data_IF_783960309754
#
_entry.id   IF_783960309754
#
_cell.length_a   1.000
_cell.length_b   1.000
_cell.length_c   1.000
_cell.angle_alpha   90.00
_cell.angle_beta   90.00
_cell.angle_gamma   90.00
#
_symmetry.space_group_name_H-M   'P 1'
#
loop_
_entity.id
_entity.type
_entity.pdbx_description
1 polymer ?
#
# COMPACT_ATOMS: atom_id res chain seq x y z
N UNK A 1 -18.94 54.13 -2.09
CA UNK A 1 -19.28 53.14 -3.20
C UNK A 1 -18.52 51.97 -1.91
N UNK A 2 -20.17 51.77 -1.41
CA UNK A 2 -19.50 50.55 0.04
C UNK A 2 -19.24 48.95 -0.70
N UNK A 3 -18.10 48.35 -0.33
CA UNK A 3 -17.79 47.39 -1.19
C UNK A 3 -18.58 46.40 0.49
N UNK A 4 -19.52 45.42 -0.81
CA UNK A 4 -20.61 44.34 -0.71
C UNK A 4 -19.53 43.31 -0.15
N UNK A 5 -19.17 43.09 0.99
CA UNK A 5 -18.83 41.82 1.46
C UNK A 5 -19.56 40.88 1.21
N UNK A 6 -19.17 39.84 0.27
CA UNK A 6 -19.56 38.73 -0.31
C UNK A 6 -19.65 37.55 0.97
N UNK A 7 -20.17 37.06 1.64
CA UNK A 7 -20.41 36.37 2.57
C UNK A 7 -20.14 34.81 1.75
N UNK A 8 -19.10 34.20 1.66
CA UNK A 8 -19.17 32.80 1.13
C UNK A 8 -19.80 31.98 2.16
N UNK A 9 -20.63 31.18 1.83
CA UNK A 9 -21.88 30.40 2.21
C UNK A 9 -20.93 28.64 2.26
N UNK A 10 -20.48 28.54 3.06
CA UNK A 10 -20.11 27.15 2.92
C UNK A 10 -20.70 26.32 3.14
N UNK A 11 -21.08 24.73 2.39
CA UNK A 11 -21.85 24.04 2.39
C UNK A 11 -21.71 23.42 3.95
N UNK A 12 -22.55 22.47 4.29
CA UNK A 12 -22.16 21.85 5.54
C UNK A 12 -21.19 20.57 5.39
N UNK A 13 -20.13 19.59 5.63
CA UNK A 13 -19.44 18.93 5.53
C UNK A 13 -20.34 17.67 5.84
N UNK A 14 -20.55 16.68 5.18
CA UNK A 14 -21.39 15.39 5.77
C UNK A 14 -20.35 14.51 5.53
N UNK A 15 -19.08 14.26 6.95
CA UNK A 15 -18.42 13.28 6.54
C UNK A 15 -18.79 11.75 7.08
N UNK A 16 -18.74 10.31 6.16
CA UNK A 16 -19.52 9.05 6.21
C UNK A 16 -18.63 8.32 6.72
N UNK A 17 -18.40 7.27 7.36
CA UNK A 17 -17.44 6.12 7.80
C UNK A 17 -18.49 4.63 7.31
N UNK A 18 -17.70 4.24 6.32
CA UNK A 18 -17.79 2.61 5.97
C UNK A 18 -16.15 1.76 6.38
N UNK A 19 -16.92 0.60 6.38
CA UNK A 19 -15.68 -0.49 6.56
C UNK A 19 -15.90 -1.47 5.01
N UNK A 20 -14.93 -1.63 4.45
CA UNK A 20 -15.07 -2.24 2.81
C UNK A 20 -14.19 -3.43 3.33
N UNK A 21 -14.21 -4.86 2.88
CA UNK A 21 -13.34 -6.23 2.77
C UNK A 21 -13.18 -6.20 1.40
N UNK A 22 -11.83 -6.38 1.41
CA UNK A 22 -11.32 -6.72 -0.10
C UNK A 22 -10.47 -8.12 -0.03
N UNK A 23 -10.69 -8.65 -1.19
CA UNK A 23 -10.45 -10.25 -1.25
C UNK A 23 -9.39 -9.82 -2.68
N UNK A 24 -8.07 -11.10 -2.08
CA UNK A 24 -6.96 -10.76 -3.19
C UNK A 24 -7.33 -11.52 -4.56
N UNK A 25 -7.77 -11.46 -5.80
CA UNK A 25 -7.85 -12.18 -6.53
C UNK A 25 -6.43 -13.34 -7.26
N UNK A 26 -5.29 -12.79 -6.91
CA UNK A 26 -4.22 -13.30 -6.78
C UNK A 26 -3.08 -12.88 -5.75
N UNK A 27 -1.88 -13.32 -6.06
CA UNK A 27 -1.18 -13.23 -4.87
C UNK A 27 -0.67 -11.61 -5.07
N UNK A 28 -0.48 -11.42 -3.48
CA UNK A 28 0.09 -10.17 -3.38
C UNK A 28 1.68 -9.69 -3.02
N UNK A 29 2.03 -9.30 -3.35
CA UNK A 29 3.79 -8.89 -3.22
C UNK A 29 4.10 -7.56 -2.71
N UNK A 30 4.59 -8.08 -1.00
CA UNK A 30 4.80 -6.43 -0.31
C UNK A 30 6.29 -6.54 -0.16
N UNK A 31 6.94 -5.45 -0.40
CA UNK A 31 7.99 -5.33 -1.07
C UNK A 31 8.43 -3.70 -0.26
N UNK A 32 8.65 -3.22 0.18
CA UNK A 32 9.13 -2.10 0.45
C UNK A 32 11.32 -1.99 0.46
N UNK A 33 11.13 -0.75 0.62
CA UNK A 33 13.11 -0.71 0.33
C UNK A 33 13.15 -1.33 1.97
N UNK A 34 14.20 -2.15 1.98
CA UNK A 34 14.59 -2.97 3.20
C UNK A 34 15.27 -2.01 3.73
N UNK A 35 15.59 -2.01 5.03
CA UNK A 35 16.30 -1.48 5.90
C UNK A 35 18.03 -1.09 5.63
N UNK A 36 18.42 -2.65 5.03
CA UNK A 36 19.79 -2.73 4.79
C UNK A 36 20.38 -1.52 3.14
N UNK A 37 19.22 -1.85 2.07
CA UNK A 37 19.08 -0.68 1.10
C UNK A 37 18.86 0.80 1.43
N UNK A 38 18.35 0.81 2.64
CA UNK A 38 18.31 2.33 3.28
C UNK A 38 19.48 2.97 4.05
N UNK A 39 20.04 1.74 4.65
CA UNK A 39 21.45 2.01 5.07
C UNK A 39 22.60 2.44 3.87
N UNK A 40 22.51 1.70 3.29
CA UNK A 40 23.81 1.34 2.07
C UNK A 40 23.63 2.60 1.08
N UNK A 41 22.44 3.15 0.81
CA UNK A 41 21.90 4.63 0.29
C UNK A 41 22.50 5.54 0.91
N UNK A 42 22.55 5.29 2.61
CA UNK A 42 22.83 6.77 3.29
C UNK A 42 24.25 6.96 3.24
N UNK A 43 25.02 5.66 3.12
CA UNK A 43 26.58 5.81 3.41
C UNK A 43 26.63 6.08 2.49
N UNK A 44 26.36 5.29 1.07
CA UNK A 44 27.30 6.05 -0.40
C UNK A 44 26.73 7.61 -0.31
N UNK A 45 26.13 8.60 -0.06
CA UNK A 45 25.50 9.85 0.02
C UNK A 45 26.51 10.48 0.78
N UNK A 46 27.38 9.60 2.13
CA UNK A 46 28.29 10.38 3.04
C UNK A 46 29.79 9.84 2.92
N UNK A 47 29.95 8.69 2.39
CA UNK A 47 31.02 8.21 2.26
C UNK A 47 31.60 7.17 0.72
N UNK A 48 31.81 7.89 -0.60
CA UNK A 48 32.16 7.34 -1.57
C UNK A 48 33.36 6.07 -1.44
N UNK A 49 33.87 5.99 -0.32
CA UNK A 49 34.81 4.82 -0.24
C UNK A 49 34.40 3.52 0.07
N UNK A 50 33.47 3.59 1.38
CA UNK A 50 32.94 2.26 2.31
C UNK A 50 32.82 1.56 1.12
N UNK A 51 33.05 -0.01 1.04
CA UNK A 51 32.19 -1.02 0.78
C UNK A 51 31.16 -1.46 1.45
N UNK A 52 30.00 -2.06 0.38
CA UNK A 52 28.24 -1.64 0.90
C UNK A 52 28.30 -3.20 1.84
N UNK A 53 27.54 -3.17 2.73
CA UNK A 53 27.45 -3.77 4.05
C UNK A 53 26.63 -5.31 2.90
N UNK A 54 27.45 -5.98 3.31
CA UNK A 54 26.89 -8.01 2.83
C UNK A 54 25.47 -7.80 3.61
N UNK A 55 23.87 -7.77 2.88
CA UNK A 55 22.93 -8.24 3.25
C UNK A 55 22.74 -9.61 4.13
N UNK A 56 21.90 -9.32 5.41
CA UNK A 56 21.53 -10.74 6.02
C UNK A 56 20.31 -10.68 5.02
N UNK A 57 20.22 -11.98 4.46
CA UNK A 57 18.90 -12.52 3.57
C UNK A 57 17.50 -11.92 4.27
N UNK A 58 17.94 -12.87 5.79
CA UNK A 58 16.22 -12.79 6.18
C UNK A 58 16.06 -11.09 6.63
N UNK A 59 16.90 -10.49 7.26
CA UNK A 59 16.77 -9.13 7.30
C UNK A 59 16.18 -8.08 6.00
N UNK A 60 17.06 -8.88 5.23
CA UNK A 60 16.38 -8.42 3.57
C UNK A 60 15.09 -8.43 3.67
N UNK A 61 14.41 -9.51 3.77
CA UNK A 61 13.29 -10.01 3.71
C UNK A 61 11.82 -9.63 4.84
N UNK A 62 12.29 -9.47 6.11
CA UNK A 62 11.74 -8.96 7.35
C UNK A 62 11.84 -7.72 7.56
N UNK A 63 12.29 -6.87 6.65
CA UNK A 63 12.26 -5.46 6.94
C UNK A 63 11.42 -4.61 5.85
N UNK A 64 11.67 -5.66 4.25
CA UNK A 64 10.77 -5.15 2.95
C UNK A 64 9.33 -5.12 3.37
N UNK A 65 8.90 -5.93 4.61
CA UNK A 65 7.37 -5.74 4.98
C UNK A 65 6.66 -4.30 6.00
N UNK A 66 6.25 -4.20 5.61
CA UNK A 66 4.99 -3.43 6.83
C UNK A 66 4.45 -4.42 8.00
N UNK A 67 5.08 -3.71 8.95
CA UNK A 67 4.37 -4.80 10.15
C UNK A 67 3.73 -4.27 10.63
N UNK A 68 1.90 -4.35 11.57
CA UNK A 68 1.79 -3.64 12.32
C UNK A 68 2.16 -3.15 13.87
N UNK A 69 2.78 -4.34 14.86
CA UNK A 69 2.93 -4.16 15.42
C UNK A 69 4.65 -3.63 15.80
N UNK A 70 4.95 -3.34 14.61
CA UNK A 70 6.27 -3.02 14.50
C UNK A 70 7.57 -4.03 13.77
N UNK A 71 8.61 -3.56 13.81
CA UNK A 71 9.50 -4.83 12.77
C UNK A 71 10.07 -5.38 13.66
N UNK A 72 9.79 -7.12 13.33
CA UNK A 72 10.65 -7.85 13.92
C UNK A 72 12.04 -7.53 14.14
N UNK A 73 12.55 -8.01 15.07
CA UNK A 73 13.96 -7.81 15.90
C UNK A 73 14.87 -9.11 15.86
N UNK A 74 14.79 -10.36 15.17
CA UNK A 74 15.00 -11.82 15.28
C UNK A 74 15.58 -11.31 13.59
N UNK A 75 16.15 -11.30 12.88
CA UNK A 75 16.33 -11.69 11.36
C UNK A 75 16.88 -13.11 10.60
N UNK A 76 16.34 -14.31 11.47
CA UNK A 76 15.88 -15.37 11.05
C UNK A 76 15.06 -16.44 10.74
N UNK A 77 15.19 -17.06 9.43
CA UNK A 77 13.98 -18.24 9.26
C UNK A 77 13.11 -17.94 10.87
N UNK A 78 12.90 -18.67 11.73
CA UNK A 78 12.18 -18.89 12.81
C UNK A 78 11.87 -17.66 12.81
N UNK A 79 12.48 -16.35 13.08
CA UNK A 79 12.25 -14.93 13.64
C UNK A 79 10.94 -14.74 12.53
N UNK A 80 11.31 -14.59 11.14
CA UNK A 80 10.22 -14.28 10.29
C UNK A 80 8.73 -15.18 10.55
N UNK A 81 8.92 -16.86 10.71
CA UNK A 81 7.91 -17.67 11.03
C UNK A 81 6.73 -16.77 12.23
N UNK A 82 7.40 -16.83 12.92
CA UNK A 82 7.19 -16.09 14.88
C UNK A 82 6.69 -15.03 14.26
N UNK A 83 7.48 -13.89 13.68
CA UNK A 83 6.32 -12.67 13.16
C UNK A 83 5.57 -12.59 12.41
N UNK A 84 4.84 -13.58 11.42
CA UNK A 84 3.72 -14.01 10.38
C UNK A 84 3.08 -14.47 11.14
N UNK A 85 3.01 -15.42 12.29
CA UNK A 85 2.61 -15.82 13.47
C UNK A 85 1.55 -14.57 14.31
N UNK A 86 2.39 -13.91 15.01
CA UNK A 86 2.19 -13.02 16.73
C UNK A 86 1.71 -11.35 16.16
N UNK A 87 2.18 -11.50 14.55
CA UNK A 87 2.25 -9.73 14.25
C UNK A 87 1.74 -9.90 12.55
N UNK A 88 1.16 -8.86 12.14
CA UNK A 88 0.52 -8.74 10.82
C UNK A 88 1.11 -8.00 9.67
N UNK A 89 1.55 -8.74 8.57
CA UNK A 89 2.17 -7.95 7.57
C UNK A 89 1.02 -6.85 7.43
N UNK A 90 1.50 -5.80 6.81
CA UNK A 90 0.45 -4.77 6.03
C UNK A 90 0.14 -4.45 4.76
N UNK A 91 -0.52 -3.53 4.37
CA UNK A 91 -0.87 -2.62 2.99
C UNK A 91 -0.52 -1.07 4.03
N UNK A 92 0.29 0.20 3.72
CA UNK A 92 0.05 1.45 3.61
C UNK A 92 -1.57 1.74 3.14
N UNK A 93 -2.19 2.37 4.09
CA UNK A 93 -3.18 3.79 3.67
C UNK A 93 -3.11 4.19 2.54
N UNK A 94 -1.64 4.80 2.42
CA UNK A 94 -1.68 6.07 1.45
C UNK A 94 -1.35 5.54 0.13
N UNK A 95 -0.70 4.03 0.10
CA UNK A 95 -1.02 2.82 -1.00
C UNK A 95 -2.18 2.52 -1.18
N UNK A 96 -3.14 2.55 -1.28
CA UNK A 96 -4.51 1.90 -1.32
C UNK A 96 -5.28 3.24 -1.67
N UNK A 97 -4.78 4.71 -1.06
CA UNK A 97 -5.66 5.69 -1.25
C UNK A 97 -4.81 6.19 -2.98
N UNK A 98 -4.00 6.15 -3.04
CA UNK A 98 -3.31 6.02 -4.33
C UNK A 98 -3.58 5.61 -5.38
N UNK A 99 -3.82 3.91 -4.96
CA UNK A 99 -4.67 3.04 -6.57
C UNK A 99 -5.80 2.98 -6.44
N UNK A 100 -6.42 3.98 -5.29
CA UNK A 100 -8.24 4.34 -5.96
C UNK A 100 -7.94 5.49 -6.63
N UNK A 101 -7.05 6.54 -6.71
CA UNK A 101 -7.02 7.45 -7.29
C UNK A 101 -6.23 7.89 -8.36
N UNK A 102 -5.40 6.35 -8.70
CA UNK A 102 -5.48 5.76 -10.03
C UNK A 102 -6.15 5.65 -10.94
N UNK A 103 -6.97 4.86 -10.17
CA UNK A 103 -8.35 4.68 -10.82
C UNK A 103 -9.34 5.49 -11.70
N UNK A 104 -9.32 6.63 -10.40
CA UNK A 104 -10.41 7.21 -11.19
C UNK A 104 -10.16 7.93 -12.60
N UNK A 105 -8.36 8.74 -12.46
CA UNK A 105 -8.38 9.29 -13.54
C UNK A 105 -8.38 8.44 -15.05
N UNK A 106 -7.67 7.08 -14.42
CA UNK A 106 -7.17 5.96 -15.12
C UNK A 106 -8.84 5.75 -16.38
N UNK A 107 -9.97 5.15 -15.52
CA UNK A 107 -10.74 5.03 -16.07
C UNK A 107 -11.83 6.45 -16.20
N UNK A 108 -11.25 7.59 -16.36
CA UNK A 108 -12.18 8.85 -16.90
C UNK A 108 -12.92 9.59 -16.08
N UNK A 109 -13.02 9.06 -14.70
CA UNK A 109 -14.23 9.63 -13.88
C UNK A 109 -13.57 10.83 -13.58
N UNK A 110 -12.40 11.02 -13.72
CA UNK A 110 -12.20 12.72 -12.93
C UNK A 110 -11.36 12.63 -14.03
N UNK A 111 -10.85 14.13 -14.38
CA UNK A 111 -9.19 14.38 -15.03
C UNK A 111 -7.97 14.53 -13.99
N UNK A 112 -8.30 14.82 -13.14
CA UNK A 112 -7.73 15.18 -11.77
C UNK A 112 -8.17 14.03 -9.94
N UNK A 113 -7.11 13.27 -9.88
CA UNK A 113 -6.97 12.48 -8.83
C UNK A 113 -7.56 13.87 -7.75
N UNK A 114 -7.14 14.81 -7.49
CA UNK A 114 -7.40 15.74 -6.34
C UNK A 114 -8.75 15.82 -5.88
N UNK A 115 -9.53 15.77 -6.46
CA UNK A 115 -11.28 15.74 -6.27
C UNK A 115 -11.76 14.13 -5.17
N UNK A 116 -10.81 13.51 -5.60
CA UNK A 116 -11.29 12.03 -4.86
C UNK A 116 -10.37 12.23 -4.03
N UNK A 117 -9.06 12.31 -3.67
CA UNK A 117 -8.01 12.44 -2.78
C UNK A 117 -8.42 13.11 -1.32
N UNK A 118 -9.48 14.45 -1.62
CA UNK A 118 -10.00 15.38 -0.86
C UNK A 118 -11.50 15.08 -0.08
N UNK A 119 -11.93 14.10 -0.88
CA UNK A 119 -13.16 13.67 -0.08
C UNK A 119 -13.00 12.16 0.50
N UNK A 120 -12.15 11.60 -0.14
CA UNK A 120 -11.86 9.87 0.59
C UNK A 120 -10.65 9.88 1.21
N UNK A 121 -10.57 8.78 2.53
CA UNK A 121 -9.25 9.01 2.96
C UNK A 121 -9.41 7.48 3.41
N UNK A 122 -8.39 7.27 3.21
CA UNK A 122 -8.36 5.50 4.37
C UNK A 122 -7.73 5.21 5.23
N UNK A 123 -8.42 4.85 6.43
CA UNK A 123 -8.11 5.32 7.67
C UNK A 123 -7.43 3.65 7.65
N UNK A 124 -6.01 3.98 8.64
CA UNK A 124 -5.11 2.94 9.07
C UNK A 124 -4.55 3.33 10.63
N UNK A 125 -4.40 2.06 11.42
CA UNK A 125 -3.57 2.61 12.35
C UNK A 125 -2.01 2.66 12.15
N UNK A 126 -1.79 4.15 12.56
CA UNK A 126 -0.10 4.58 12.36
C UNK A 126 0.08 4.56 10.45
N UNK A 127 -1.01 4.60 9.58
CA UNK A 127 -1.44 4.59 8.10
C UNK A 127 -1.09 3.35 7.86
N UNK A 128 -1.38 2.23 8.26
CA UNK A 128 -1.20 0.95 7.88
C UNK A 128 -2.15 -0.10 8.00
N UNK A 129 -2.67 -0.93 7.10
CA UNK A 129 -3.87 -1.49 7.08
C UNK A 129 -3.43 -2.97 7.12
N UNK A 130 -3.40 -4.06 8.33
CA UNK A 130 -3.45 -5.84 8.34
C UNK A 130 -3.99 -6.29 7.23
N UNK A 131 -3.25 -7.26 6.65
CA UNK A 131 -3.69 -8.20 5.79
C UNK A 131 -3.69 -9.46 6.49
N UNK A 132 -4.72 -10.73 6.84
CA UNK A 132 -5.14 -11.63 6.46
C UNK A 132 -4.61 -12.60 5.14
N UNK A 133 -3.90 -13.98 5.56
CA UNK A 133 -3.59 -14.60 4.28
C UNK A 133 -3.44 -15.78 4.83
N UNK A 134 -3.47 -16.97 3.39
CA UNK A 134 -3.78 -18.23 3.59
C UNK A 134 -2.16 -19.16 3.04
N UNK A 135 -1.41 -18.05 2.62
CA UNK A 135 0.03 -18.72 2.09
C UNK A 135 1.10 -17.70 1.76
N UNK A 136 2.11 -18.11 2.82
CA UNK A 136 3.24 -17.36 2.52
C UNK A 136 4.57 -17.74 1.80
N UNK A 137 5.31 -16.99 1.14
CA UNK A 137 6.37 -17.57 -0.29
C UNK A 137 6.90 -15.75 -0.32
N UNK A 138 8.54 -16.69 -0.10
CA UNK A 138 9.37 -15.76 0.17
C UNK A 138 10.13 -16.67 -2.22
N UNK A 139 10.35 -15.41 -3.10
CA UNK A 139 10.36 -15.80 -4.35
C UNK A 139 11.63 -14.58 -4.81
N UNK A 140 12.94 -15.43 -5.06
CA UNK A 140 14.10 -14.84 -5.62
C UNK A 140 13.86 -14.44 -7.15
N UNK A 141 13.97 -13.49 -7.46
CA UNK A 141 13.99 -12.50 -8.65
C UNK A 141 15.30 -11.56 -8.90
N UNK A 142 15.37 -11.98 -10.26
CA UNK A 142 17.03 -10.78 -10.16
C UNK A 142 16.12 -10.21 -11.36
N UNK A 143 16.69 -9.10 -10.86
CA UNK A 143 16.14 -7.50 -11.39
C UNK A 143 17.33 -7.01 -12.00
N UNK A 144 17.09 -6.22 -13.27
CA UNK A 144 18.27 -5.43 -14.20
C UNK A 144 17.49 -4.13 -13.88
N UNK A 145 18.50 -3.21 -13.09
CA UNK A 145 17.94 -1.66 -13.22
C UNK A 145 18.45 -1.20 -14.73
N UNK A 146 17.46 -0.33 -14.92
CA UNK A 146 18.08 0.35 -16.39
C UNK A 146 19.47 1.32 -16.50
N UNK A 147 20.11 1.18 -15.90
CA UNK A 147 21.85 0.89 -15.67
C UNK A 147 22.46 0.62 -13.96
N UNK A 148 22.87 -0.45 -14.45
CA UNK A 148 23.74 -0.96 -13.38
C UNK A 148 23.80 -2.94 -13.87
N UNK A 149 24.41 -3.51 -12.99
CA UNK A 149 24.78 -4.70 -12.93
C UNK A 149 23.18 -5.53 -12.04
N UNK A 150 22.54 -6.30 -12.53
CA UNK A 150 21.42 -7.28 -12.24
C UNK A 150 21.60 -7.48 -10.79
N UNK A 151 20.62 -7.46 -10.15
CA UNK A 151 20.46 -7.08 -8.49
C UNK A 151 19.51 -8.27 -7.98
N UNK A 152 19.47 -9.72 -7.02
CA UNK A 152 18.84 -10.22 -6.61
C UNK A 152 17.90 -9.86 -5.69
N UNK A 153 16.71 -9.91 -5.90
CA UNK A 153 15.77 -9.39 -5.26
C UNK A 153 14.76 -10.39 -4.37
N UNK A 154 14.53 -10.66 -2.93
CA UNK A 154 13.44 -11.16 -2.12
C UNK A 154 11.93 -10.90 -2.56
N UNK A 155 11.35 -10.98 -2.67
CA UNK A 155 9.80 -11.00 -3.22
C UNK A 155 9.05 -11.63 -1.93
N UNK A 156 8.72 -10.69 -1.04
CA UNK A 156 7.30 -11.29 0.08
C UNK A 156 6.00 -11.49 -0.67
N UNK A 157 5.89 -12.82 -0.77
CA UNK A 157 4.59 -12.89 -1.50
C UNK A 157 3.51 -13.92 -0.37
N UNK A 158 2.13 -13.17 -0.43
CA UNK A 158 0.90 -13.77 0.63
C UNK A 158 0.13 -14.07 -1.07
N UNK A 159 -0.59 -15.50 -0.58
CA UNK A 159 -1.79 -15.46 -1.51
C UNK A 159 -2.73 -15.99 -0.46
N UNK A 160 -3.81 -16.09 -1.08
CA UNK A 160 -5.26 -16.28 -0.30
C UNK A 160 -4.95 -15.01 0.64
N UNK A 161 -5.42 -13.70 0.56
CA UNK A 161 -4.85 -12.65 1.31
C UNK A 161 -6.20 -11.86 1.38
N UNK A 162 -6.84 -11.42 2.42
CA UNK A 162 -7.86 -9.98 2.49
C UNK A 162 -7.56 -8.98 3.42
N UNK A 163 -8.25 -7.92 3.35
CA UNK A 163 -8.27 -6.67 3.75
C UNK A 163 -9.63 -6.11 4.19
N UNK A 164 -9.61 -5.49 5.69
CA UNK A 164 -10.38 -4.25 6.46
C UNK A 164 -10.22 -3.17 5.80
N UNK A 165 -10.90 -2.63 5.27
CA UNK A 165 -10.00 -1.11 4.86
C UNK A 165 -11.48 -0.41 5.21
N UNK A 166 -11.01 0.82 6.27
CA UNK A 166 -12.19 1.91 7.28
C UNK A 166 -11.69 3.16 6.02
N UNK A 167 -12.88 3.56 5.46
CA UNK A 167 -13.06 5.16 5.00
C UNK A 167 -13.66 5.59 5.40
N UNK A 168 -13.10 7.25 5.63
CA UNK A 168 -14.14 8.29 5.59
C UNK A 168 -13.97 9.20 4.10
N UNK A 169 -15.24 9.17 3.93
CA UNK A 169 -15.63 10.29 2.70
C UNK A 169 -16.36 10.96 3.13
N UNK A 170 -16.90 11.99 2.17
CA UNK A 170 -17.57 12.99 2.16
C UNK A 170 -18.61 12.63 0.88
N UNK A 171 -19.66 12.28 1.79
CA UNK A 171 -21.31 11.72 1.12
C UNK A 171 -21.69 12.92 0.36
N UNK A 172 -21.77 14.15 0.25
CA UNK A 172 -21.76 14.78 -0.70
C UNK A 172 -21.14 15.57 -2.41
N UNK A 173 -19.71 14.57 -2.12
CA UNK A 173 -18.89 14.38 -3.39
C UNK A 173 -18.86 13.09 -4.03
N UNK A 174 -18.94 11.60 -3.35
CA UNK A 174 -19.02 10.45 -3.77
C UNK A 174 -19.80 9.76 -3.06
N UNK A 175 -20.77 9.09 -3.29
CA UNK A 175 -21.79 8.17 -2.79
C UNK A 175 -20.79 6.87 -2.67
N UNK A 176 -20.83 5.93 -1.51
CA UNK A 176 -20.70 4.70 -1.43
C UNK A 176 -20.76 3.93 -2.07
N UNK A 177 -21.78 3.71 -2.95
CA UNK A 177 -21.78 2.98 -4.02
C UNK A 177 -20.42 3.28 -5.16
N UNK A 178 -20.36 4.30 -5.51
CA UNK A 178 -19.22 5.46 -6.77
C UNK A 178 -17.54 4.92 -5.81
N UNK A 179 -17.84 4.86 -4.88
CA UNK A 179 -16.40 4.31 -3.83
C UNK A 179 -16.13 3.48 -4.38
N UNK A 180 -17.45 2.32 -3.81
CA UNK A 180 -17.27 0.82 -3.58
C UNK A 180 -16.94 0.89 -5.23
N UNK A 181 -17.12 1.15 -6.55
CA UNK A 181 -16.74 1.04 -7.96
C UNK A 181 -15.53 1.04 -8.31
N UNK A 182 -15.15 2.38 -7.45
CA UNK A 182 -13.50 2.97 -7.93
C UNK A 182 -12.65 2.01 -7.12
N UNK A 183 -13.19 1.18 -5.79
CA UNK A 183 -12.26 0.03 -5.31
C UNK A 183 -11.95 -0.79 -6.51
N UNK A 184 -13.16 -1.26 -6.66
CA UNK A 184 -12.83 -2.59 -7.81
C UNK A 184 -12.46 -2.11 -8.81
N UNK A 185 -12.47 -0.90 -9.25
CA UNK A 185 -11.67 -1.12 -10.20
C UNK A 185 -10.52 -0.76 -10.24
N UNK A 186 -9.67 -0.09 -9.21
CA UNK A 186 -8.81 -0.15 -8.57
C UNK A 186 -7.80 -1.61 -8.52
N UNK A 187 -9.05 -2.44 -8.15
CA UNK A 187 -8.68 -3.73 -7.58
C UNK A 187 -8.19 -4.34 -8.93
N UNK A 188 -8.85 -3.92 -10.16
CA UNK A 188 -9.19 -5.12 -11.61
C UNK A 188 -7.89 -4.28 -12.03
N UNK A 189 -8.09 -3.15 -12.33
CA UNK A 189 -7.02 -2.29 -13.00
C UNK A 189 -5.85 -2.06 -12.46
N UNK A 190 -5.47 -1.53 -10.85
CA UNK A 190 -4.09 -1.13 -10.74
C UNK A 190 -4.01 -2.20 -9.76
N UNK A 191 -4.34 -2.71 -8.74
CA UNK A 191 -3.71 -3.54 -7.81
C UNK A 191 -2.64 -2.82 -6.70
N UNK A 192 -2.60 -3.47 -5.88
CA UNK A 192 -1.69 -3.12 -4.60
C UNK A 192 -0.32 -3.40 -4.48
N UNK A 193 0.25 -3.09 -3.53
CA UNK A 193 1.90 -3.88 -3.45
C UNK A 193 2.87 -3.51 -4.69
N UNK A 194 4.11 -4.80 -4.69
CA UNK A 194 4.50 -4.54 -5.54
C UNK A 194 4.52 -5.15 -6.50
N UNK A 195 4.77 -5.24 -7.91
CA UNK A 195 4.77 -5.93 -9.13
C UNK A 195 3.55 -5.74 -10.01
N UNK A 196 2.77 -5.03 -9.58
CA UNK A 196 1.70 -4.56 -10.29
C UNK A 196 1.62 -4.52 -12.00
N UNK A 197 2.31 -4.39 -12.11
CA UNK A 197 2.42 -4.08 -13.67
C UNK A 197 2.51 -5.68 -14.24
N UNK A 198 3.24 -6.85 -13.26
CA UNK A 198 3.19 -8.31 -13.77
C UNK A 198 1.69 -8.78 -13.68
N UNK A 199 0.26 -8.60 -12.57
CA UNK A 199 -0.65 -8.79 -12.38
C UNK A 199 -0.69 -8.94 -10.91
N UNK A 200 0.41 -8.82 -10.03
CA UNK A 200 0.49 -9.29 -8.29
C UNK A 200 -0.34 -7.99 -8.27
N UNK A 201 -1.52 -8.62 -6.41
CA UNK A 201 -2.15 -7.57 -5.76
C UNK A 201 -3.23 -7.12 -6.55
N UNK A 202 -4.03 -7.37 -7.53
CA UNK A 202 -5.81 -7.59 -7.86
C UNK A 202 -6.68 -7.95 -6.70
N UNK A 203 -7.48 -7.41 -6.52
CA UNK A 203 -8.76 -7.41 -5.66
C UNK A 203 -9.70 -7.40 -6.10
N UNK A 204 -10.74 -7.56 -5.38
CA UNK A 204 -11.88 -7.13 -5.54
C UNK A 204 -12.63 -6.64 -4.43
N UNK A 205 -14.30 -6.37 -3.90
CA UNK A 205 -14.60 -5.72 -2.73
C UNK A 205 -15.45 -7.33 -2.65
N UNK A 206 -15.68 -7.55 -1.50
CA UNK A 206 -16.32 -9.15 -0.93
C UNK A 206 -17.57 -8.26 0.20
N UNK A 207 -17.29 -7.56 0.84
CA UNK A 207 -18.27 -6.90 1.84
C UNK A 207 -18.19 -5.68 1.72
N UNK A 208 -19.53 -4.71 2.75
CA UNK A 208 -19.04 -3.20 3.02
C UNK A 208 -20.32 -3.28 4.19
N UNK A 209 -19.56 -2.72 5.34
CA UNK A 209 -20.76 -2.44 6.32
C UNK A 209 -20.35 -1.14 6.79
#
# INVERSE_FOLDING_TARGET
MTKKEEIISLKEINVKHAKVTIVGDGTLCLNKMNDVAVRNLTDERKNKSKSLEKPNMWEEIITAIHWRDGKPKDYSEDGLHKALEENAPCITAFGLKKSFGDAVVRNGIDKYQTKFAASVNVVGENGLVPIKFSQYSVDEKLMSPKKGSPVLVHLNRFSGWSAEIEIDYIENTYSLEQIINIINLAGFGIGIGSGRSSGYGRYHVAGVE
#
